data_IF_323516074109
#
_entry.id   IF_323516074109
#
_cell.length_a   1.000
_cell.length_b   1.000
_cell.length_c   1.000
_cell.angle_alpha   90.00
_cell.angle_beta   90.00
_cell.angle_gamma   90.00
#
_symmetry.space_group_name_H-M   'P 1'
#
loop_
_entity.id
_entity.type
_entity.pdbx_description
1 polymer ?
#
# COMPACT_ATOMS: atom_id res chain seq x y z
N UNK A 1 0.68 1.86 -25.84
CA UNK A 1 1.76 0.83 -26.14
C UNK A 1 3.22 1.41 -26.30
N UNK A 2 3.06 2.60 -27.16
CA UNK A 2 5.16 2.87 -27.41
C UNK A 2 5.35 3.39 -25.87
N UNK A 3 4.89 4.46 -25.36
CA UNK A 3 5.30 4.33 -24.06
C UNK A 3 5.73 3.41 -23.14
N UNK A 4 4.82 2.42 -22.94
CA UNK A 4 5.27 1.31 -22.10
C UNK A 4 6.66 0.86 -22.49
N UNK A 5 6.25 0.57 -23.79
CA UNK A 5 7.69 0.18 -24.65
C UNK A 5 9.65 1.03 -24.18
N UNK A 6 8.99 2.26 -24.11
CA UNK A 6 10.15 2.98 -24.10
C UNK A 6 11.02 3.35 -22.53
N UNK A 7 9.65 3.03 -21.71
CA UNK A 7 9.79 2.67 -20.26
C UNK A 7 11.01 1.83 -19.50
N UNK A 8 10.20 0.58 -20.55
CA UNK A 8 11.13 -0.48 -20.69
C UNK A 8 12.23 -0.53 -21.16
N UNK A 9 12.76 -0.23 -22.09
CA UNK A 9 13.46 -0.16 -22.93
C UNK A 9 15.04 0.81 -22.19
N UNK A 10 14.24 1.61 -21.28
CA UNK A 10 15.33 2.64 -20.69
C UNK A 10 16.63 1.54 -20.10
N UNK A 11 17.80 2.70 -19.73
CA UNK A 11 18.90 1.83 -18.88
C UNK A 11 18.83 1.67 -17.59
N UNK A 12 18.32 2.63 -16.96
CA UNK A 12 17.31 2.21 -15.67
C UNK A 12 16.47 1.04 -15.68
N UNK A 13 15.26 0.62 -16.53
CA UNK A 13 14.67 -0.49 -16.50
C UNK A 13 15.84 -1.84 -16.89
N UNK A 14 16.53 -1.69 -17.75
CA UNK A 14 17.36 -2.80 -18.12
C UNK A 14 18.84 -2.97 -16.92
N UNK A 15 19.10 -2.00 -16.17
CA UNK A 15 19.72 -2.47 -15.00
C UNK A 15 19.10 -2.99 -13.61
N UNK A 16 17.92 -2.17 -13.16
CA UNK A 16 16.89 -3.15 -12.94
C UNK A 16 16.64 -4.62 -13.02
N UNK A 17 16.53 -5.05 -14.05
CA UNK A 17 15.85 -6.38 -14.48
C UNK A 17 17.26 -7.25 -14.75
N UNK A 18 18.20 -7.13 -15.12
CA UNK A 18 19.34 -7.51 -15.89
C UNK A 18 20.46 -6.90 -14.84
N UNK A 19 20.60 -6.29 -13.98
CA UNK A 19 21.80 -6.34 -12.72
C UNK A 19 22.29 -7.30 -12.36
N UNK A 20 23.33 -7.48 -11.74
CA UNK A 20 23.18 -9.11 -11.30
C UNK A 20 24.05 -8.51 -9.84
N UNK A 21 23.76 -7.44 -9.22
CA UNK A 21 23.90 -6.99 -8.57
C UNK A 21 22.86 -6.91 -7.24
N UNK A 22 23.20 -7.36 -6.13
CA UNK A 22 21.89 -6.87 -5.13
C UNK A 22 21.41 -5.77 -4.56
N UNK A 23 22.16 -4.27 -5.35
CA UNK A 23 21.47 -3.42 -5.14
C UNK A 23 20.41 -2.79 -6.07
N UNK A 24 19.90 -3.92 -6.76
CA UNK A 24 19.24 -3.70 -8.48
C UNK A 24 17.96 -4.19 -8.15
N UNK A 25 17.51 -5.32 -8.59
CA UNK A 25 16.39 -5.75 -8.47
C UNK A 25 16.01 -6.59 -6.71
N UNK A 26 16.50 -7.18 -6.12
CA UNK A 26 16.66 -7.20 -5.11
C UNK A 26 16.07 -6.15 -3.52
N UNK A 27 17.30 -5.36 -3.70
CA UNK A 27 17.04 -4.04 -3.00
C UNK A 27 15.44 -3.64 -3.12
N UNK A 28 15.24 -3.29 -4.30
CA UNK A 28 13.80 -2.92 -4.65
C UNK A 28 13.07 -3.51 -3.98
N UNK A 29 12.75 -4.32 -4.72
CA UNK A 29 11.82 -5.57 -4.40
C UNK A 29 11.83 -5.44 -2.57
N UNK A 30 12.73 -5.82 -2.26
CA UNK A 30 12.97 -5.68 -0.25
C UNK A 30 12.46 -3.92 0.32
N UNK A 31 13.15 -3.12 -0.06
CA UNK A 31 12.30 -2.34 0.15
C UNK A 31 10.89 -1.30 -0.13
N UNK A 32 10.40 -2.68 -1.11
CA UNK A 32 8.75 -2.25 -2.00
C UNK A 32 8.21 -2.93 -0.64
N UNK A 33 8.23 -4.55 -0.71
CA UNK A 33 7.89 -5.73 0.82
C UNK A 33 7.94 -4.52 1.97
N UNK A 34 9.12 -4.12 2.54
CA UNK A 34 9.13 -3.48 3.65
C UNK A 34 8.53 -1.93 3.48
N UNK A 35 8.07 -1.43 2.94
CA UNK A 35 7.14 -0.35 2.68
C UNK A 35 5.74 -0.57 2.92
N UNK A 36 5.12 -1.77 1.89
CA UNK A 36 4.24 -2.59 2.25
C UNK A 36 3.56 -2.67 3.72
N UNK A 37 4.79 -3.91 4.62
CA UNK A 37 4.89 -3.62 6.17
C UNK A 37 4.37 -2.46 6.84
N UNK A 38 4.86 -1.79 6.41
CA UNK A 38 4.86 0.17 7.28
C UNK A 38 3.63 0.57 7.30
N UNK A 39 3.18 0.07 5.72
CA UNK A 39 1.88 0.97 5.07
C UNK A 39 0.59 -0.07 5.68
N UNK A 40 0.46 -1.54 5.65
CA UNK A 40 -0.55 -2.26 5.61
C UNK A 40 -0.89 -2.54 6.92
N UNK A 41 0.62 -2.64 7.39
CA UNK A 41 0.21 -3.37 8.40
C UNK A 41 0.14 -2.51 9.59
N UNK A 42 0.76 -1.36 9.72
CA UNK A 42 0.33 -0.27 10.86
C UNK A 42 -1.23 -0.25 10.51
N UNK A 43 -1.80 0.51 9.33
CA UNK A 43 -2.93 0.17 9.10
C UNK A 43 -3.97 -0.80 9.76
N UNK A 44 -3.73 -1.93 9.33
CA UNK A 44 -4.43 -2.88 10.21
C UNK A 44 -4.12 -3.22 12.24
N UNK A 45 -3.24 -2.13 12.66
CA UNK A 45 -3.10 -2.06 13.72
C UNK A 45 -4.24 -1.10 13.96
N UNK A 46 -4.08 -0.24 13.26
CA UNK A 46 -5.39 0.85 13.64
C UNK A 46 -6.67 0.22 13.72
N UNK A 47 -6.82 -0.29 12.21
CA UNK A 47 -8.47 -1.07 11.84
C UNK A 47 -8.37 -2.11 13.04
N UNK A 48 -7.55 -2.71 13.64
CA UNK A 48 -8.26 -4.28 14.51
C UNK A 48 -8.30 -3.18 16.05
N UNK A 49 -7.90 -2.39 15.92
CA UNK A 49 -8.57 -1.41 17.33
C UNK A 49 -9.82 -0.70 17.15
N UNK A 50 -10.05 -0.18 15.90
CA UNK A 50 -11.74 0.31 15.86
C UNK A 50 -12.71 -0.64 15.97
N UNK A 51 -11.96 -2.04 15.45
CA UNK A 51 -12.97 -2.92 15.35
C UNK A 51 -13.01 -3.36 17.06
N UNK A 52 -12.41 -3.05 17.87
CA UNK A 52 -12.63 -3.65 19.73
C UNK A 52 -12.03 -4.81 20.11
N UNK A 53 -10.31 -4.77 19.08
CA UNK A 53 -9.32 -5.43 19.44
C UNK A 53 -8.59 -4.81 20.15
N UNK A 54 -7.97 -5.12 21.39
CA UNK A 54 -7.07 -4.30 22.06
C UNK A 54 -7.85 -3.15 22.68
N UNK A 55 -8.89 -3.17 23.21
CA UNK A 55 -10.17 -2.21 23.75
C UNK A 55 -8.72 -1.36 24.70
N UNK A 56 -8.50 -1.87 25.48
CA UNK A 56 -7.36 -1.34 26.77
C UNK A 56 -6.35 -0.12 26.17
N UNK A 57 -5.80 -0.23 24.82
CA UNK A 57 -4.79 0.71 24.25
C UNK A 57 -5.79 1.73 23.95
N UNK A 58 -5.31 2.92 24.15
CA UNK A 58 -6.42 4.59 24.09
C UNK A 58 -5.77 4.72 22.30
N UNK A 59 -6.73 5.19 21.52
CA UNK A 59 -6.59 5.32 19.93
C UNK A 59 -5.48 6.98 19.78
N UNK A 60 -5.44 7.46 20.50
CA UNK A 60 -4.48 9.16 20.83
C UNK A 60 -3.31 8.37 20.27
N UNK A 61 -2.48 7.26 21.26
CA UNK A 61 -1.27 7.33 21.25
C UNK A 61 -0.74 6.52 19.25
N UNK A 62 -1.68 5.94 18.93
CA UNK A 62 -1.83 5.22 17.66
C UNK A 62 -1.95 6.37 16.17
N UNK A 63 -2.11 7.72 16.87
CA UNK A 63 -1.81 8.65 15.65
C UNK A 63 -0.49 8.82 14.86
N UNK A 64 0.51 8.63 15.57
CA UNK A 64 1.30 8.63 14.91
C UNK A 64 2.16 7.55 13.87
N UNK A 65 1.35 7.09 14.04
CA UNK A 65 1.28 5.85 12.66
C UNK A 65 1.14 5.82 11.40
N UNK A 66 -0.15 7.66 11.59
CA UNK A 66 -0.74 7.60 10.29
C UNK A 66 0.92 8.03 9.29
N UNK A 67 1.89 9.15 10.13
CA UNK A 67 2.58 9.50 9.37
C UNK A 67 3.75 8.16 9.00
N UNK A 68 3.85 7.02 9.91
CA UNK A 68 4.46 5.77 9.56
C UNK A 68 3.72 5.31 7.91
N UNK A 69 2.58 5.48 8.11
CA UNK A 69 1.91 4.60 7.08
C UNK A 69 2.15 5.77 5.63
N UNK A 70 2.08 6.96 5.65
CA UNK A 70 2.68 7.66 4.84
C UNK A 70 3.98 7.61 4.13
N UNK A 71 4.95 7.24 4.98
CA UNK A 71 6.65 6.97 4.91
C UNK A 71 6.32 5.90 4.07
N UNK A 72 5.82 4.69 4.47
CA UNK A 72 5.34 3.31 4.31
C UNK A 72 4.93 3.94 2.13
N UNK A 73 3.66 4.65 2.41
CA UNK A 73 3.01 4.76 0.96
C UNK A 73 4.14 5.24 -0.24
N UNK A 74 5.07 6.72 0.55
CA UNK A 74 5.95 7.20 -0.26
C UNK A 74 7.43 6.16 -0.68
N UNK A 75 7.58 5.39 -0.05
CA UNK A 75 8.51 4.21 -0.48
C UNK A 75 8.18 2.98 -1.07
N UNK A 76 7.27 2.80 -1.21
CA UNK A 76 5.96 1.64 -1.71
C UNK A 76 5.97 2.87 -3.34
N UNK A 77 5.03 3.68 -3.62
CA UNK A 77 4.99 4.40 -4.56
C UNK A 77 6.24 4.70 -5.67
N UNK A 78 7.19 4.98 -4.89
CA UNK A 78 8.60 5.05 -5.54
C UNK A 78 9.28 3.83 -5.91
N UNK A 79 9.27 2.32 -5.26
CA UNK A 79 9.58 0.91 -5.33
C UNK A 79 9.01 0.76 -6.27
N UNK A 80 7.91 0.54 -5.98
CA UNK A 80 7.15 0.38 -6.67
C UNK A 80 6.96 0.55 -8.33
N UNK A 81 6.99 1.86 -8.49
CA UNK A 81 7.20 2.52 -9.92
C UNK A 81 8.56 2.48 -10.74
N UNK A 82 9.73 1.48 -9.78
CA UNK A 82 10.77 1.14 -9.85
C UNK A 82 11.18 -0.36 -11.05
N UNK A 83 10.11 -0.97 -10.07
CA UNK A 83 9.28 -2.10 -10.56
C UNK A 83 8.65 -2.12 -11.45
N UNK A 84 7.58 -0.91 -11.81
CA UNK A 84 7.00 -1.16 -12.77
C UNK A 84 7.93 -0.72 -14.08
N UNK A 85 8.19 0.59 -13.87
CA UNK A 85 9.39 0.40 -15.10
C UNK A 85 10.12 -0.93 -15.89
N UNK A 86 10.76 -1.38 -14.96
CA UNK A 86 11.25 -2.90 -15.13
C UNK A 86 10.45 -4.21 -15.93
N UNK A 87 9.39 -4.13 -16.31
CA UNK A 87 8.29 -4.78 -17.27
C UNK A 87 6.88 -4.34 -17.34
N UNK A 88 7.38 -3.22 -17.77
CA UNK A 88 5.94 -2.03 -18.03
C UNK A 88 4.63 -2.66 -18.81
N UNK A 89 5.23 -3.08 -19.75
CA UNK A 89 4.35 -3.56 -21.08
C UNK A 89 3.47 -5.06 -20.46
N UNK A 90 4.09 -5.81 -19.46
CA UNK A 90 3.81 -6.70 -18.93
C UNK A 90 2.70 -6.31 -17.94
N UNK A 91 3.46 -5.64 -17.21
CA UNK A 91 2.48 -4.99 -15.66
C UNK A 91 1.41 -4.41 -15.94
N UNK A 92 1.55 -3.41 -16.80
CA UNK A 92 0.34 -2.55 -17.09
C UNK A 92 -0.81 -3.08 -17.77
N UNK A 93 -0.54 -3.91 -18.82
CA UNK A 93 -1.62 -4.64 -19.47
C UNK A 93 -2.90 -5.84 -18.26
N UNK A 94 -1.47 -5.89 -17.59
CA UNK A 94 -2.08 -6.83 -16.31
C UNK A 94 -3.50 -6.81 -15.45
N UNK A 95 -4.14 -7.81 -15.70
CA UNK A 95 -5.55 -7.39 -14.94
C UNK A 95 -5.20 -6.86 -13.23
N UNK A 96 -4.02 -8.07 -12.86
CA UNK A 96 -3.62 -8.04 -11.16
C UNK A 96 -3.24 -6.80 -10.82
N UNK A 97 -2.61 -6.61 -11.59
CA UNK A 97 -1.80 -4.93 -11.84
C UNK A 97 -3.21 -3.64 -11.31
N UNK A 98 -3.12 -3.62 -12.42
CA UNK A 98 -4.67 -2.81 -11.88
C UNK A 98 -5.85 -3.55 -10.96
N UNK A 99 -6.08 -3.95 -10.61
CA UNK A 99 -6.63 -4.83 -9.55
C UNK A 99 -5.82 -4.42 -7.71
N UNK A 100 -4.73 -4.36 -8.31
CA UNK A 100 -3.88 -3.86 -7.04
C UNK A 100 -3.97 -2.54 -7.12
N UNK A 101 -3.81 -1.95 -7.65
CA UNK A 101 -3.90 0.05 -7.74
C UNK A 101 -5.19 -0.35 -7.09
N UNK A 102 -6.52 -0.27 -7.44
CA UNK A 102 -7.39 0.07 -7.18
C UNK A 102 -7.94 -0.29 -5.54
N UNK A 103 -7.49 -1.39 -5.53
CA UNK A 103 -7.07 -2.16 -3.64
C UNK A 103 -6.33 -1.00 -3.00
N UNK A 104 -5.20 -0.56 -3.45
CA UNK A 104 -4.26 0.16 -2.92
C UNK A 104 -4.98 1.36 -2.61
N UNK A 105 -5.36 2.34 -3.47
CA UNK A 105 -6.25 3.88 -4.14
C UNK A 105 -7.55 3.48 -2.76
N UNK A 106 -8.22 2.10 -2.53
CA UNK A 106 -9.12 2.35 -1.45
C UNK A 106 -8.69 2.01 -0.25
N UNK A 107 -7.85 1.49 0.37
CA UNK A 107 -7.12 1.17 1.51
C UNK A 107 -6.61 2.86 1.60
N UNK A 108 -5.82 3.27 0.92
CA UNK A 108 -5.63 4.88 1.26
C UNK A 108 -6.65 5.79 1.38
N UNK A 109 -7.66 5.87 0.44
CA UNK A 109 -8.54 6.47 0.93
C UNK A 109 -9.76 5.63 2.27
N UNK A 110 -9.89 4.89 3.08
CA UNK A 110 -9.92 4.41 4.22
C UNK A 110 -9.33 5.18 5.12
N UNK A 111 -7.56 4.82 4.92
CA UNK A 111 -7.21 5.32 6.01
C UNK A 111 -7.47 6.56 6.23
N UNK A 112 -7.53 7.45 5.42
CA UNK A 112 -7.42 8.91 5.20
C UNK A 112 -9.32 9.01 6.09
N UNK A 113 -10.15 8.70 5.97
CA UNK A 113 -11.21 8.88 6.11
C UNK A 113 -11.24 8.32 7.25
N UNK A 114 -10.95 7.43 7.68
CA UNK A 114 -10.25 7.15 9.30
C UNK A 114 -9.55 8.29 10.36
N UNK A 115 -8.37 8.35 9.80
CA UNK A 115 -7.77 9.38 10.79
C UNK A 115 -8.59 10.92 10.83
N UNK A 116 -9.44 11.10 9.65
CA UNK A 116 -10.49 12.28 9.44
C UNK A 116 -11.46 12.46 10.28
N UNK A 117 -12.06 11.39 10.57
CA UNK A 117 -13.30 11.19 11.22
C UNK A 117 -13.26 10.47 12.56
N UNK A 118 -12.34 9.63 12.86
CA UNK A 118 -11.76 9.35 14.34
C UNK A 118 -11.00 10.48 14.99
N UNK A 119 -9.71 10.48 14.67
CA UNK A 119 -8.60 11.15 15.09
C UNK A 119 -8.85 12.84 15.17
N UNK A 120 -9.86 13.44 13.48
CA UNK A 120 -9.63 14.97 13.61
C UNK A 120 -10.98 15.39 14.02
N UNK A 121 -11.77 14.23 13.96
CA UNK A 121 -13.33 14.70 14.23
C UNK A 121 -13.78 15.17 15.89
N UNK A 122 -14.33 15.75 16.29
CA UNK A 122 -14.78 16.46 17.18
C UNK A 122 -15.78 15.19 18.46
N UNK A 123 -15.49 14.78 19.10
CA UNK A 123 -15.59 14.03 20.43
C UNK A 123 -17.22 13.33 20.24
N UNK A 124 -18.00 14.14 19.83
CA UNK A 124 -19.90 14.07 19.60
C UNK A 124 -19.99 13.34 18.42
N UNK A 125 -19.30 13.57 17.45
CA UNK A 125 -19.79 12.98 15.97
C UNK A 125 -20.31 11.36 16.15
N UNK A 126 -21.20 11.08 15.48
CA UNK A 126 -21.11 9.64 15.16
C UNK A 126 -20.52 8.72 14.35
N UNK A 127 -19.11 8.80 14.44
CA UNK A 127 -18.59 8.43 13.53
C UNK A 127 -18.25 7.09 14.21
N UNK A 128 -18.58 6.39 15.41
CA UNK A 128 -18.03 5.22 15.55
C UNK A 128 -18.48 3.82 14.35
N UNK A 129 -20.31 4.11 14.39
CA UNK A 129 -20.46 3.03 13.07
C UNK A 129 -19.84 3.19 11.91
N UNK A 130 -19.37 4.17 11.30
CA UNK A 130 -18.28 4.33 9.84
C UNK A 130 -17.07 4.37 10.19
N UNK A 131 -16.52 4.12 11.40
CA UNK A 131 -15.34 4.13 11.51
C UNK A 131 -15.09 2.15 11.58
N UNK A 132 -15.82 1.18 11.96
CA UNK A 132 -16.04 -0.10 12.01
C UNK A 132 -16.10 -0.53 10.24
N UNK A 133 -16.86 0.30 9.91
CA UNK A 133 -17.09 -0.02 8.39
C UNK A 133 -16.17 0.14 7.37
N UNK A 134 -15.09 1.41 8.03
CA UNK A 134 -14.01 1.66 6.93
C UNK A 134 -12.62 0.58 7.58
N UNK A 135 -12.82 0.52 8.61
CA UNK A 135 -11.53 -0.91 8.85
C UNK A 135 -11.39 -2.05 8.35
N UNK A 136 -13.28 -2.63 8.43
CA UNK A 136 -13.38 -3.42 7.72
C UNK A 136 -12.57 -3.25 6.26
N UNK A 137 -13.24 -2.56 5.36
CA UNK A 137 -12.35 -2.30 4.43
C UNK A 137 -11.63 -2.33 3.84
N UNK A 138 -10.29 -1.04 4.88
CA UNK A 138 -9.37 -0.76 4.81
C UNK A 138 -8.56 -2.21 4.62
N UNK A 139 -9.01 -2.96 5.78
CA UNK A 139 -8.28 -4.77 6.00
C UNK A 139 -8.58 -5.41 4.88
N UNK A 140 -9.69 -5.62 3.91
CA UNK A 140 -9.77 -6.19 2.93
C UNK A 140 -9.22 -5.33 1.67
N UNK A 141 -9.06 -4.24 1.96
CA UNK A 141 -8.20 -3.81 0.56
C UNK A 141 -6.69 -4.25 0.40
N UNK A 142 -6.30 -3.61 1.73
CA UNK A 142 -4.58 -4.13 1.65
C UNK A 142 -4.43 -5.88 1.38
N UNK A 143 -5.13 -6.56 2.25
CA UNK A 143 -5.28 -8.12 1.97
C UNK A 143 -5.27 -7.99 0.72
N UNK A 144 -6.42 -8.05 -0.46
CA UNK A 144 -6.49 -8.00 -1.86
C UNK A 144 -5.42 -7.45 -2.57
N UNK A 145 -5.08 -5.87 -2.15
CA UNK A 145 -3.54 -5.82 -2.92
C UNK A 145 -2.51 -6.17 -2.49
N UNK A 146 -2.24 -7.12 -1.58
CA UNK A 146 -1.26 -7.55 -1.09
C UNK A 146 -0.85 -9.17 -1.94
N UNK A 147 -2.16 -9.51 -2.03
CA UNK A 147 -2.68 -10.82 -2.79
C UNK A 147 -2.70 -10.69 -4.41
N UNK A 148 -2.71 -9.80 -4.97
CA UNK A 148 -2.82 -9.28 -6.19
C UNK A 148 -1.38 -9.29 -7.19
N UNK A 149 -1.00 -8.62 -5.75
CA UNK A 149 0.65 -8.56 -5.89
C UNK A 149 1.09 -9.59 -6.08
N UNK A 150 1.52 -10.47 -4.82
CA UNK A 150 1.79 -11.68 -5.44
C UNK A 150 1.52 -12.91 -5.99
N UNK A 151 -0.05 -12.94 -6.24
CA UNK A 151 -0.18 -13.19 -7.54
C UNK A 151 0.00 -13.07 -8.77
N UNK A 152 0.70 -11.73 -9.08
CA UNK A 152 1.11 -11.20 -10.24
C UNK A 152 2.84 -11.51 -10.39
N UNK A 153 3.62 -11.76 -9.20
CA UNK A 153 4.86 -13.19 -9.43
C UNK A 153 4.99 -14.13 -10.07
N UNK A 154 3.76 -14.64 -9.77
CA UNK A 154 3.52 -15.86 -9.72
C UNK A 154 2.82 -16.58 -11.26
N UNK A 155 1.77 -15.40 -11.66
CA UNK A 155 1.12 -15.86 -13.11
C UNK A 155 1.16 -15.14 -13.81
#
# INVERSE_FOLDING_TARGET
>A
MAFLMWLESSGFSTWVREGESIWAFPTILTLHTFGMGLLAGTSVVVDLRLLGIGRRVPLEPLRPLFSVMWGGFWLNLVTGSMLFAADATKRGTSTFFLAKLVFVAIGVWAMVLIKRSVFDAPADSAAAASAKRLAWMSILAWTAATTAGRLLAYI
#
